data_IF_574483412140
#
_entry.id   IF_574483412140
#
_cell.length_a   1.000
_cell.length_b   1.000
_cell.length_c   1.000
_cell.angle_alpha   90.00
_cell.angle_beta   90.00
_cell.angle_gamma   90.00
#
_symmetry.space_group_name_H-M   'P 1'
#
loop_
_entity.id
_entity.type
_entity.pdbx_description
1 polymer ?
#
# COMPACT_ATOMS: atom_id res chain seq x y z
N UNK A 1 13.64 13.40 27.47
CA UNK A 1 12.26 12.89 27.82
C UNK A 1 12.15 12.64 26.05
N UNK A 2 11.36 11.65 25.48
CA UNK A 2 11.03 11.19 23.94
C UNK A 2 9.74 11.91 24.22
N UNK A 3 9.30 12.40 23.18
CA UNK A 3 7.99 12.55 22.77
C UNK A 3 7.33 13.69 23.89
N UNK A 4 7.98 14.43 24.63
CA UNK A 4 7.67 15.74 25.66
C UNK A 4 6.32 15.04 27.01
N UNK A 5 6.46 13.52 26.92
CA UNK A 5 5.32 13.37 27.70
C UNK A 5 4.12 12.95 27.25
N UNK A 6 4.11 12.63 26.13
CA UNK A 6 3.02 11.70 25.26
C UNK A 6 3.56 10.47 25.42
N UNK A 7 2.11 9.52 25.75
CA UNK A 7 1.88 7.75 25.79
C UNK A 7 2.23 7.89 23.74
N UNK A 8 2.90 7.19 23.84
CA UNK A 8 3.09 6.53 22.09
C UNK A 8 2.76 5.77 21.67
N UNK A 9 1.80 4.96 20.64
CA UNK A 9 1.89 3.92 20.32
C UNK A 9 2.07 3.66 19.00
N UNK A 10 3.27 2.78 18.06
CA UNK A 10 3.95 2.82 17.06
C UNK A 10 3.14 1.17 16.32
N UNK A 11 1.82 1.43 15.44
CA UNK A 11 1.18 0.66 14.46
C UNK A 11 1.85 0.32 13.35
N UNK A 12 2.05 -0.85 12.91
CA UNK A 12 2.10 -0.65 11.41
C UNK A 12 2.94 -2.48 10.98
N UNK A 13 2.66 -2.97 9.76
CA UNK A 13 3.27 -4.11 9.29
C UNK A 13 4.67 -3.77 8.49
N UNK A 14 5.85 -4.70 8.95
CA UNK A 14 7.54 -4.31 8.32
C UNK A 14 7.29 -5.12 6.79
N UNK A 15 6.09 -6.04 6.32
CA UNK A 15 6.39 -6.91 4.90
C UNK A 15 5.18 -5.62 4.39
N UNK A 16 5.07 -4.57 4.76
CA UNK A 16 4.60 -3.25 3.64
C UNK A 16 5.63 -2.41 2.71
N UNK A 17 5.35 -1.82 2.14
CA UNK A 17 6.18 -1.07 1.50
C UNK A 17 7.50 -0.58 2.15
N UNK A 18 8.69 -0.41 2.01
CA UNK A 18 9.59 0.75 2.94
C UNK A 18 9.61 2.13 2.78
N UNK A 19 9.65 2.98 3.64
CA UNK A 19 9.41 4.39 3.14
C UNK A 19 10.39 4.84 2.03
N UNK A 20 9.41 5.65 1.46
CA UNK A 20 10.42 6.71 -0.01
C UNK A 20 10.94 7.44 0.32
N UNK A 21 12.30 6.93 -0.40
CA UNK A 21 13.45 8.12 -0.07
C UNK A 21 13.93 8.40 1.14
N UNK A 22 14.11 7.32 1.91
CA UNK A 22 14.57 7.18 3.58
C UNK A 22 14.57 5.80 3.75
N UNK A 23 15.13 5.76 5.43
CA UNK A 23 15.33 4.68 5.48
C UNK A 23 14.50 4.43 6.90
N UNK A 24 13.99 3.12 7.17
CA UNK A 24 13.06 2.78 8.39
C UNK A 24 14.16 2.53 9.27
N UNK A 25 13.60 3.44 10.42
CA UNK A 25 13.67 3.45 11.70
C UNK A 25 14.51 2.17 12.40
N UNK A 26 13.65 1.24 11.83
CA UNK A 26 14.13 0.06 12.12
C UNK A 26 15.20 -1.20 11.54
N UNK A 27 15.59 0.02 10.90
CA UNK A 27 16.94 -0.23 10.31
C UNK A 27 18.21 -0.78 10.81
N UNK A 28 18.66 -1.94 10.89
CA UNK A 28 19.88 -2.07 11.31
C UNK A 28 21.23 -1.56 10.95
N UNK A 29 21.23 -0.64 9.87
CA UNK A 29 22.28 0.17 8.94
C UNK A 29 22.73 1.09 9.87
N UNK A 30 23.81 1.44 10.49
CA UNK A 30 24.08 2.84 10.93
C UNK A 30 24.14 3.74 10.42
N UNK A 31 23.00 4.75 10.78
CA UNK A 31 23.06 6.10 10.20
C UNK A 31 24.14 7.24 10.23
N UNK A 32 25.06 7.64 9.48
CA UNK A 32 26.07 8.62 9.62
C UNK A 32 25.17 10.17 9.75
N UNK A 33 23.96 10.15 9.28
CA UNK A 33 23.62 11.22 10.06
C UNK A 33 22.83 11.67 11.29
N UNK A 34 22.90 12.51 12.14
CA UNK A 34 22.73 12.75 13.19
C UNK A 34 21.25 12.57 13.67
N UNK A 35 20.31 12.56 12.65
CA UNK A 35 18.83 12.80 12.33
C UNK A 35 18.42 11.14 12.69
N UNK A 36 18.90 11.10 11.74
CA UNK A 36 19.10 8.91 11.74
C UNK A 36 19.21 8.20 13.54
N UNK A 37 21.21 8.70 13.41
CA UNK A 37 20.90 8.00 15.09
C UNK A 37 20.07 8.36 16.51
N UNK A 38 19.16 9.79 16.30
CA UNK A 38 18.60 10.15 17.13
C UNK A 38 17.02 9.09 16.68
N UNK A 39 16.62 9.44 15.59
CA UNK A 39 15.48 8.67 15.24
C UNK A 39 15.50 7.23 15.35
N UNK A 40 16.86 6.50 15.50
CA UNK A 40 17.06 4.88 15.72
C UNK A 40 17.09 5.12 17.18
N UNK A 41 17.70 5.49 18.02
CA UNK A 41 17.73 5.90 19.31
C UNK A 41 16.58 5.42 20.21
N UNK A 42 15.31 6.56 19.42
CA UNK A 42 13.97 6.75 20.31
C UNK A 42 13.26 5.55 19.70
N UNK A 43 13.23 5.30 18.27
CA UNK A 43 13.07 3.32 18.12
C UNK A 43 13.01 2.88 19.14
N UNK A 44 14.42 2.53 19.87
CA UNK A 44 15.13 1.83 20.46
C UNK A 44 14.30 1.75 21.82
N UNK A 45 13.58 2.76 22.48
CA UNK A 45 13.01 3.17 23.53
C UNK A 45 11.71 2.67 23.99
N UNK A 46 10.87 1.58 22.32
CA UNK A 46 9.91 1.26 22.31
C UNK A 46 10.56 -0.26 22.95
N UNK A 47 9.98 -0.97 24.28
CA UNK A 47 10.46 -2.12 24.68
C UNK A 47 9.14 -2.82 24.77
N UNK A 48 8.41 -2.50 24.78
CA UNK A 48 6.93 -2.91 24.55
C UNK A 48 6.38 -3.52 23.26
N UNK A 49 6.82 -4.70 22.66
CA UNK A 49 5.79 -5.30 21.26
C UNK A 49 4.81 -6.21 21.56
N UNK A 50 3.64 -6.19 20.85
CA UNK A 50 2.54 -6.93 20.77
C UNK A 50 2.42 -7.08 19.01
N UNK A 51 2.23 -8.57 19.32
CA UNK A 51 2.12 -9.26 17.54
C UNK A 51 0.80 -9.67 17.54
N UNK A 52 0.27 -9.05 16.51
CA UNK A 52 -1.46 -9.74 16.76
C UNK A 52 -1.64 -10.47 15.60
N UNK A 53 -1.67 -11.70 15.66
CA UNK A 53 -1.68 -13.19 14.77
C UNK A 53 -2.89 -13.53 14.41
N UNK A 54 -4.03 -13.11 14.79
CA UNK A 54 -5.44 -13.47 14.15
C UNK A 54 -6.00 -12.47 12.53
N UNK A 55 -5.74 -13.00 11.21
CA UNK A 55 -6.39 -12.21 9.97
C UNK A 55 -7.43 -12.54 10.52
N UNK A 56 -8.29 -11.22 10.35
CA UNK A 56 -9.48 -11.14 10.13
C UNK A 56 -10.48 -10.31 8.88
N UNK A 57 -9.41 -10.21 8.00
CA UNK A 57 -10.02 -9.79 6.76
C UNK A 57 -10.39 -10.95 6.11
N UNK A 58 -9.60 -11.75 5.66
CA UNK A 58 -9.83 -13.26 5.30
C UNK A 58 -10.60 -14.28 5.85
N UNK A 59 -11.54 -14.76 5.37
CA UNK A 59 -12.03 -15.77 5.98
C UNK A 59 -11.90 -17.38 5.45
N UNK A 60 -11.49 -17.31 4.02
CA UNK A 60 -11.25 -18.27 3.39
C UNK A 60 -9.69 -18.80 3.64
N UNK A 61 -9.97 -19.97 4.31
CA UNK A 61 -8.22 -20.68 4.68
C UNK A 61 -7.44 -20.89 3.46
N UNK A 62 -7.69 -21.15 2.60
CA UNK A 62 -6.99 -21.30 1.70
C UNK A 62 -6.04 -20.22 1.04
N UNK A 63 -6.81 -19.05 0.91
CA UNK A 63 -6.73 -18.13 0.93
C UNK A 63 -5.75 -17.37 1.97
N UNK A 64 -6.09 -17.25 3.32
CA UNK A 64 -4.92 -16.86 4.39
C UNK A 64 -3.78 -17.58 4.48
N UNK A 65 -3.95 -18.77 4.19
CA UNK A 65 -2.02 -19.94 4.10
C UNK A 65 -1.77 -18.91 3.11
N UNK A 66 -2.32 -18.85 1.87
CA UNK A 66 -1.68 -18.36 0.31
C UNK A 66 -0.80 -17.11 0.98
N UNK A 67 -1.53 -16.19 1.55
CA UNK A 67 -1.26 -14.99 1.89
C UNK A 67 0.17 -15.10 2.76
N UNK A 68 -0.18 -15.74 3.63
CA UNK A 68 0.66 -16.18 5.14
C UNK A 68 2.50 -16.26 4.15
N UNK A 69 2.04 -17.09 3.64
CA UNK A 69 3.27 -17.69 2.50
C UNK A 69 3.77 -16.77 1.71
N UNK A 70 3.37 -16.56 1.20
CA UNK A 70 3.92 -14.86 -0.02
C UNK A 70 4.18 -13.73 0.71
N UNK A 71 3.19 -13.18 1.77
CA UNK A 71 3.92 -12.39 3.18
C UNK A 71 5.85 -12.56 3.60
N UNK A 72 6.01 -13.83 3.72
CA UNK A 72 7.54 -14.12 4.18
C UNK A 72 8.02 -14.77 2.81
N UNK A 73 7.36 -14.39 1.38
CA UNK A 73 8.17 -15.56 0.17
C UNK A 73 8.22 -16.72 0.08
N UNK A 74 7.16 -17.37 0.42
CA UNK A 74 7.33 -18.81 0.64
C UNK A 74 6.32 -19.72 -0.21
N UNK A 75 6.15 -19.02 -0.87
CA UNK A 75 4.94 -19.09 -2.06
C UNK A 75 5.45 -20.48 -2.69
N UNK A 76 4.33 -21.42 -2.27
CA UNK A 76 4.65 -23.09 -3.11
C UNK A 76 4.31 -22.98 -4.69
N UNK A 77 3.97 -23.93 -5.35
CA UNK A 77 3.34 -24.16 -6.81
C UNK A 77 2.36 -23.95 -6.77
N UNK A 78 1.55 -24.57 -6.11
CA UNK A 78 0.21 -24.74 -5.73
C UNK A 78 -0.50 -23.19 -5.44
N UNK A 79 0.17 -22.58 -5.11
CA UNK A 79 -0.23 -21.29 -4.49
C UNK A 79 0.25 -19.99 -5.98
N UNK A 80 0.99 -20.37 -6.66
CA UNK A 80 1.21 -19.32 -8.15
C UNK A 80 0.11 -19.87 -9.32
N UNK A 81 -0.10 -21.43 -9.13
CA UNK A 81 -1.11 -21.65 -9.90
C UNK A 81 -2.50 -20.91 -9.66
N UNK A 82 -2.76 -20.94 -8.22
CA UNK A 82 -4.01 -20.51 -7.61
C UNK A 82 -3.76 -18.75 -8.19
N UNK A 83 -2.62 -17.86 -7.77
CA UNK A 83 -2.71 -16.48 -8.16
C UNK A 83 -3.21 -16.66 -9.94
N UNK A 84 -2.52 -17.53 -10.78
CA UNK A 84 -2.39 -17.45 -12.18
C UNK A 84 -4.43 -17.39 -12.56
N UNK A 85 -5.17 -18.39 -11.89
CA UNK A 85 -6.79 -18.21 -12.43
C UNK A 85 -7.05 -16.83 -12.10
N UNK A 86 -6.55 -15.91 -11.06
CA UNK A 86 -6.84 -14.68 -11.25
C UNK A 86 -6.92 -13.42 -12.30
N UNK A 87 -5.72 -13.96 -13.53
CA UNK A 87 -5.91 -13.52 -14.84
C UNK A 87 -7.25 -13.68 -15.57
N UNK A 88 -7.00 -12.28 -16.05
CA UNK A 88 -8.79 -12.34 -17.05
C UNK A 88 -8.75 -13.20 -18.19
N UNK A 89 -6.95 -13.05 -18.87
CA UNK A 89 -6.92 -13.94 -19.78
C UNK A 89 -6.91 -15.82 -19.98
N UNK A 90 -7.07 -15.89 -18.75
CA UNK A 90 -6.34 -17.36 -18.21
C UNK A 90 -7.38 -18.12 -18.99
N UNK A 91 -7.74 -19.31 -19.58
CA UNK A 91 -8.34 -20.25 -19.95
C UNK A 91 -9.74 -20.22 -19.60
N UNK A 92 -9.23 -21.04 -17.90
CA UNK A 92 -10.24 -21.34 -17.17
C UNK A 92 -11.32 -19.96 -16.18
N UNK A 93 -10.75 -18.40 -16.51
CA UNK A 93 -11.82 -17.80 -16.29
C UNK A 93 -12.85 -17.43 -16.93
N UNK A 94 -13.92 -17.39 -16.37
CA UNK A 94 -15.45 -16.38 -17.16
C UNK A 94 -15.11 -15.31 -17.67
N UNK A 95 -15.66 -15.20 -18.55
CA UNK A 95 -15.27 -13.93 -19.77
C UNK A 95 -16.51 -12.76 -18.44
N UNK A 96 -15.49 -11.89 -17.99
CA UNK A 96 -15.81 -10.92 -17.11
C UNK A 96 -17.18 -9.43 -17.25
N UNK A 97 -18.24 -9.55 -17.19
CA UNK A 97 -18.61 -8.13 -17.53
C UNK A 97 -18.30 -6.95 -16.95
N UNK A 98 -18.10 -6.29 -17.31
CA UNK A 98 -17.25 -4.86 -16.57
C UNK A 98 -18.63 -4.14 -16.28
N UNK A 99 -19.71 -4.18 -16.98
CA UNK A 99 -20.71 -3.35 -16.50
C UNK A 99 -22.07 -3.93 -15.51
N UNK A 100 -21.53 -4.83 -15.28
CA UNK A 100 -22.33 -5.20 -14.24
C UNK A 100 -21.58 -5.37 -12.79
N UNK A 101 -22.42 -5.43 -11.17
CA UNK A 101 -21.39 -5.68 -10.42
C UNK A 101 -21.06 -7.20 -9.95
N UNK A 102 -20.10 -6.95 -9.53
CA UNK A 102 -19.03 -5.90 -8.97
C UNK A 102 -18.02 -5.29 -9.42
N UNK A 103 -18.20 -5.62 -10.86
CA UNK A 103 -16.89 -5.23 -11.74
C UNK A 103 -17.23 -3.26 -12.49
N UNK A 104 -18.31 -3.57 -12.40
CA UNK A 104 -19.08 -2.01 -13.55
C UNK A 104 -18.53 -0.71 -12.00
N UNK A 105 -18.30 -0.93 -10.78
CA UNK A 105 -17.32 -0.02 -9.26
C UNK A 105 -15.55 -0.72 -9.05
N UNK A 106 -15.40 -1.10 -10.06
CA UNK A 106 -14.35 -1.98 -9.28
C UNK A 106 -13.16 -0.81 -9.47
N UNK A 107 -12.21 -0.62 -8.00
CA UNK A 107 -11.02 -0.30 -8.14
C UNK A 107 -10.07 -0.58 -8.68
N UNK A 108 -9.14 0.55 -9.46
CA UNK A 108 -7.89 -0.21 -10.16
C UNK A 108 -6.67 0.67 -8.94
N UNK A 109 -6.03 -0.86 -8.84
CA UNK A 109 -4.64 -0.56 -8.37
C UNK A 109 -3.60 -0.87 -9.48
N UNK A 110 -2.52 0.66 -9.16
CA UNK A 110 -1.28 0.48 -9.88
C UNK A 110 -0.18 0.86 -9.25
N UNK A 111 0.95 0.38 -9.92
CA UNK A 111 2.12 1.16 -9.55
C UNK A 111 2.62 2.61 -10.10
N UNK A 112 1.65 3.10 -11.19
CA UNK A 112 2.38 3.93 -12.04
C UNK A 112 1.44 5.25 -12.00
N UNK A 113 1.35 6.21 -10.97
CA UNK A 113 1.14 7.28 -10.95
C UNK A 113 0.31 7.89 -12.00
N UNK A 114 0.95 8.28 -13.31
CA UNK A 114 0.23 8.71 -14.68
C UNK A 114 -0.80 7.70 -15.36
N UNK A 115 -0.62 6.56 -14.76
CA UNK A 115 -1.61 5.39 -15.33
C UNK A 115 -3.24 5.72 -14.09
N UNK A 116 -3.39 5.96 -12.73
CA UNK A 116 -4.09 6.30 -11.39
C UNK A 116 -4.46 7.56 -12.05
N UNK A 117 -3.81 8.45 -12.71
CA UNK A 117 -4.17 9.61 -13.32
C UNK A 117 -5.37 9.80 -14.56
N UNK A 118 -5.08 8.85 -15.37
CA UNK A 118 -5.98 8.60 -16.50
C UNK A 118 -6.84 7.92 -16.05
N UNK A 119 -6.87 6.78 -15.04
CA UNK A 119 -8.07 5.89 -14.81
C UNK A 119 -9.12 6.84 -13.92
N UNK A 120 -8.44 8.01 -12.76
CA UNK A 120 -9.33 8.35 -12.04
C UNK A 120 -10.20 9.26 -12.88
N UNK A 121 -9.32 9.90 -14.25
CA UNK A 121 -10.10 11.03 -14.87
C UNK A 121 -11.04 10.27 -15.47
N UNK A 122 -11.05 9.29 -15.77
CA UNK A 122 -12.27 8.41 -16.98
C UNK A 122 -13.39 7.81 -16.11
N UNK A 123 -13.04 7.33 -14.73
CA UNK A 123 -13.95 7.23 -13.73
C UNK A 123 -14.76 8.08 -13.39
N UNK A 124 -14.24 9.53 -13.19
CA UNK A 124 -14.87 10.71 -12.62
C UNK A 124 -15.62 11.05 -13.78
N UNK A 125 -15.19 11.22 -14.99
CA UNK A 125 -16.29 11.38 -16.14
C UNK A 125 -17.62 10.59 -16.06
N UNK A 126 -17.14 9.37 -16.26
CA UNK A 126 -18.06 8.67 -16.09
C UNK A 126 -19.05 8.96 -14.93
N UNK A 127 -18.65 9.03 -13.95
CA UNK A 127 -19.76 9.57 -12.53
C UNK A 127 -20.49 10.56 -12.63
N UNK A 128 -20.10 11.42 -13.04
CA UNK A 128 -20.71 12.54 -13.47
C UNK A 128 -21.95 12.66 -14.71
N UNK A 129 -21.39 11.81 -16.12
CA UNK A 129 -22.53 11.56 -17.02
C UNK A 129 -23.56 10.60 -16.44
N UNK A 130 -23.01 9.68 -15.53
CA UNK A 130 -24.41 8.85 -15.01
C UNK A 130 -25.16 9.46 -13.64
N UNK A 131 -24.61 10.20 -13.32
CA UNK A 131 -25.23 10.92 -11.97
C UNK A 131 -25.98 12.32 -12.31
N UNK A 132 -25.44 13.02 -13.07
CA UNK A 132 -26.01 14.48 -13.52
C UNK A 132 -25.46 15.35 -12.45
N UNK A 133 -24.09 15.29 -11.70
CA UNK A 133 -22.87 15.38 -10.60
C UNK A 133 -22.32 16.67 -11.55
N UNK A 134 -21.78 17.56 -10.67
CA UNK A 134 -20.99 18.24 -11.60
C UNK A 134 -19.45 18.10 -11.29
N UNK A 135 -18.68 18.09 -11.73
CA UNK A 135 -16.95 18.07 -11.91
C UNK A 135 -16.49 19.18 -11.34
N UNK A 136 -16.05 19.13 -10.09
CA UNK A 136 -14.76 20.19 -9.30
C UNK A 136 -13.80 19.59 -9.77
N UNK A 137 -12.66 20.47 -10.14
CA UNK A 137 -11.67 20.49 -10.21
C UNK A 137 -10.63 21.59 -9.08
N UNK A 138 -9.99 21.60 -8.34
CA UNK A 138 -9.40 22.10 -7.19
C UNK A 138 -7.65 21.77 -7.29
N UNK A 139 -6.90 21.99 -7.89
CA UNK A 139 -5.44 22.17 -8.11
C UNK A 139 -4.64 22.54 -7.01
N UNK A 140 -4.31 21.36 -6.15
CA UNK A 140 -2.95 22.38 -5.25
C UNK A 140 -1.48 22.55 -6.16
N UNK A 141 -1.42 23.91 -5.43
CA UNK A 141 0.01 23.79 -6.29
C UNK A 141 0.70 23.82 -4.82
N UNK A 142 2.35 23.17 -5.29
CA UNK A 142 3.06 22.97 -3.86
C UNK A 142 4.24 23.84 -4.77
N UNK A 143 4.93 24.42 -3.81
CA UNK A 143 5.89 25.45 -3.85
C UNK A 143 7.44 24.86 -3.00
N UNK A 144 7.33 23.76 -3.13
CA UNK A 144 8.77 23.65 -2.63
C UNK A 144 9.82 23.17 -3.64
N UNK A 145 10.88 24.79 -3.11
CA UNK A 145 12.33 24.46 -3.53
C UNK A 145 13.05 23.78 -3.22
N UNK A 146 13.12 23.21 -2.40
CA UNK A 146 14.04 22.01 -1.90
C UNK A 146 13.99 20.96 -2.28
N UNK A 147 12.71 20.09 -2.98
CA UNK A 147 12.36 18.48 -3.40
C UNK A 147 13.86 18.30 -4.56
N UNK A 148 13.89 19.60 -5.18
CA UNK A 148 14.96 19.51 -6.40
C UNK A 148 16.67 18.90 -5.88
N UNK A 149 16.77 18.91 -5.01
CA UNK A 149 18.61 18.71 -4.29
C UNK A 149 18.66 17.52 -3.79
N UNK A 150 17.59 16.59 -3.52
CA UNK A 150 17.91 15.49 -2.60
C UNK A 150 17.47 14.04 -3.73
N UNK A 151 17.88 14.47 -4.68
CA UNK A 151 17.75 13.29 -6.32
C UNK A 151 19.20 13.57 -6.98
N UNK A 152 20.46 14.20 -6.24
CA UNK A 152 21.98 14.21 -6.52
C UNK A 152 22.15 12.82 -6.06
#
# INVERSE_FOLDING_TARGET
>A
MAFGGLHVILTGDFHQFPPIAGEALYSRKEGTKETKILGGNIYQQFDTVVILEEQNRVTDQGWTSLLSRLRVGECTQADLKEIDKLVLSHPETTPVDFTTAPWNDAVLITSRNAVRDKWNESALFRHCKETGNQRYIVPAEDTSTEWKSRLG
#
